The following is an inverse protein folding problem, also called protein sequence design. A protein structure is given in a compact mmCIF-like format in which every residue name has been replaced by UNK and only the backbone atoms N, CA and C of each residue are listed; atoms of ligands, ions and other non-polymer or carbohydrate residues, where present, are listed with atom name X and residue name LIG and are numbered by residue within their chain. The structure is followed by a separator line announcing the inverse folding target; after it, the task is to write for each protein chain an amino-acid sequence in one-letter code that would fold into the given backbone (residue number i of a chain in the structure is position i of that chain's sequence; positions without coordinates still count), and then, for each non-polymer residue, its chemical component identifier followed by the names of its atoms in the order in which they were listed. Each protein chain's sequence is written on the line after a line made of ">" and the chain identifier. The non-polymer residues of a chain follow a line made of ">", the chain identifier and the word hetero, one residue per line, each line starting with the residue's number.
data_IF_471241130451
#
_entry.id   IF_471241130451
#
_cell.length_a   1.000
_cell.length_b   1.000
_cell.length_c   1.000
_cell.angle_alpha   90.00
_cell.angle_beta   90.00
_cell.angle_gamma   90.00
#
_symmetry.space_group_name_H-M   'P 1'
#
loop_
_entity.id
_entity.type
_entity.pdbx_description
1 polymer ?
#
# COMPACT_ATOMS: atom_id res chain seq x y z
N UNK A 1 10.26 25.35 6.18
CA UNK A 1 9.47 24.41 6.53
C UNK A 1 10.20 22.93 7.20
N UNK A 2 10.05 22.11 7.52
CA UNK A 2 10.34 20.20 7.38
C UNK A 2 9.40 19.74 6.14
N UNK A 3 10.12 19.99 4.90
CA UNK A 3 9.99 19.54 3.56
C UNK A 3 9.99 17.61 3.96
N UNK A 4 8.61 17.23 3.56
CA UNK A 4 8.66 15.46 3.87
C UNK A 4 9.82 15.25 2.63
N UNK A 5 10.90 14.06 3.18
CA UNK A 5 11.78 13.47 2.60
C UNK A 5 10.87 12.80 2.03
N UNK A 6 11.34 12.98 0.57
CA UNK A 6 10.92 12.10 -0.80
C UNK A 6 11.80 10.69 -0.94
N UNK A 7 10.75 9.64 -1.11
CA UNK A 7 11.51 8.26 -0.97
C UNK A 7 11.98 7.82 -2.58
N UNK A 8 11.18 8.24 -3.17
CA UNK A 8 11.63 8.34 -4.67
C UNK A 8 13.37 9.27 -5.16
N UNK A 9 13.66 10.02 -4.49
CA UNK A 9 14.59 10.99 -4.46
C UNK A 9 16.03 10.28 -4.18
N UNK A 10 15.84 8.89 -3.03
CA UNK A 10 16.63 8.10 -2.26
C UNK A 10 16.21 6.40 -2.81
N UNK A 11 15.76 5.94 -3.91
CA UNK A 11 15.53 5.13 -4.38
C UNK A 11 17.59 4.38 -4.68
N UNK A 12 17.97 5.26 -4.74
CA UNK A 12 19.43 4.73 -4.76
C UNK A 12 20.01 4.17 -3.52
N UNK A 13 20.06 4.16 -2.30
CA UNK A 13 20.18 3.95 -0.87
C UNK A 13 19.85 1.69 -1.33
N UNK A 14 21.52 1.34 -1.15
CA UNK A 14 22.00 0.46 -1.35
C UNK A 14 20.54 -0.89 -0.77
N UNK A 15 20.04 -0.67 0.40
CA UNK A 15 19.67 -1.84 1.23
C UNK A 15 17.94 -1.45 0.67
N UNK A 16 17.79 0.04 0.74
CA UNK A 16 16.11 -0.06 -0.21
C UNK A 16 16.15 -0.79 -1.52
N UNK A 17 17.01 -0.45 -2.28
CA UNK A 17 17.06 -1.34 -3.32
C UNK A 17 17.31 -2.59 -3.48
N UNK A 18 17.97 -2.87 -2.76
CA UNK A 18 17.81 -4.66 -2.76
C UNK A 18 16.69 -5.17 -1.83
N UNK A 19 16.28 -4.71 -1.01
CA UNK A 19 14.89 -5.18 -0.80
C UNK A 19 13.74 -4.56 -1.72
N UNK A 20 13.29 -3.86 -2.61
CA UNK A 20 12.79 -3.82 -3.63
C UNK A 20 12.94 -4.76 -4.91
N UNK A 21 13.89 -4.71 -4.59
CA UNK A 21 14.35 -5.77 -6.07
C UNK A 21 14.16 -7.43 -5.91
N UNK A 22 14.38 -7.72 -4.37
CA UNK A 22 13.85 -9.17 -3.89
C UNK A 22 12.38 -9.25 -3.38
N UNK A 23 11.47 -8.06 -3.16
CA UNK A 23 10.10 -8.10 -3.22
C UNK A 23 9.93 -8.45 -4.92
N UNK A 24 10.13 -7.93 -5.79
CA UNK A 24 10.14 -7.91 -7.33
C UNK A 24 9.29 -6.35 -7.54
N UNK A 25 9.78 -5.60 -6.68
CA UNK A 25 8.28 -4.39 -6.84
C UNK A 25 9.28 -3.07 -7.36
N UNK A 26 8.62 -2.55 -8.16
CA UNK A 26 9.08 -1.44 -9.03
C UNK A 26 9.43 0.06 -8.52
N UNK A 27 10.36 0.38 -8.77
CA UNK A 27 10.59 1.83 -8.17
C UNK A 27 10.00 2.96 -8.34
N UNK A 28 9.06 2.60 -9.18
CA UNK A 28 7.99 3.67 -9.47
C UNK A 28 7.15 3.61 -8.49
N UNK A 29 6.65 2.82 -7.82
CA UNK A 29 6.01 2.62 -6.63
C UNK A 29 5.98 3.80 -5.65
N UNK A 30 7.62 4.19 -5.23
CA UNK A 30 8.03 5.05 -4.55
C UNK A 30 7.53 6.12 -4.51
N UNK A 31 7.53 6.71 -6.26
CA UNK A 31 6.66 7.82 -6.56
C UNK A 31 5.45 8.30 -6.35
N UNK A 32 4.35 6.73 -5.92
CA UNK A 32 3.00 6.61 -5.54
C UNK A 32 3.09 7.25 -4.03
N UNK A 33 4.25 6.33 -3.49
CA UNK A 33 4.22 6.61 -1.76
C UNK A 33 4.23 8.50 -1.24
N UNK A 34 4.96 9.27 -2.73
CA UNK A 34 5.54 10.58 -2.49
C UNK A 34 4.39 11.06 -2.72
N UNK A 35 3.33 10.62 -3.79
CA UNK A 35 2.43 11.34 -4.04
C UNK A 35 1.41 11.55 -3.49
N UNK A 36 1.24 10.40 -2.77
CA UNK A 36 0.11 9.69 -1.33
C UNK A 36 0.21 10.84 -0.51
N UNK A 37 1.56 11.15 -0.16
CA UNK A 37 1.93 12.07 1.07
C UNK A 37 1.41 13.85 0.69
N UNK A 38 1.97 14.05 -0.88
CA UNK A 38 1.59 15.30 -1.48
C UNK A 38 0.05 15.57 -1.13
N UNK A 39 -0.77 14.24 -1.81
CA UNK A 39 -2.31 14.44 -1.36
C UNK A 39 -2.97 14.93 -0.29
N UNK A 40 -2.28 14.27 0.96
CA UNK A 40 -2.62 14.32 2.31
C UNK A 40 -1.50 15.22 3.14
N UNK A 41 -1.54 16.22 3.05
CA UNK A 41 -0.16 16.81 3.87
C UNK A 41 -0.19 17.23 5.00
N UNK A 42 -1.83 17.29 5.42
CA UNK A 42 -2.17 17.15 6.60
C UNK A 42 -1.92 16.22 7.52
N UNK A 43 -1.34 14.78 7.40
CA UNK A 43 -0.88 14.11 8.15
C UNK A 43 0.76 14.73 8.90
N UNK A 44 0.87 15.78 8.61
CA UNK A 44 2.26 16.16 9.15
C UNK A 44 1.55 16.64 10.90
N UNK A 45 0.31 17.52 10.33
CA UNK A 45 -0.41 17.77 11.73
C UNK A 45 -0.91 16.56 12.77
N UNK A 46 -1.80 15.55 12.36
CA UNK A 46 -2.53 14.96 13.16
C UNK A 46 -1.90 13.59 13.32
N UNK A 47 -0.55 13.30 12.36
CA UNK A 47 0.22 12.48 12.98
C UNK A 47 1.58 12.50 12.55
N UNK A 48 2.27 13.49 14.14
CA UNK A 48 3.36 13.80 13.59
C UNK A 48 4.44 12.80 14.01
N UNK A 49 4.21 11.59 14.59
CA UNK A 49 5.29 10.86 14.76
C UNK A 49 5.19 10.06 13.45
N UNK A 50 3.97 9.63 12.70
CA UNK A 50 4.66 9.34 11.55
C UNK A 50 5.37 9.93 10.40
N UNK A 51 5.29 11.10 10.25
CA UNK A 51 6.13 12.74 9.21
C UNK A 51 7.38 12.80 10.48
N UNK A 52 7.80 12.23 11.03
CA UNK A 52 9.02 12.35 12.07
C UNK A 52 9.89 11.21 11.20
N UNK A 53 9.47 9.63 11.66
CA UNK A 53 9.79 8.47 11.00
C UNK A 53 9.89 8.65 9.52
N UNK A 54 9.09 9.20 8.92
CA UNK A 54 9.19 9.78 7.59
C UNK A 54 10.65 10.23 6.64
N UNK A 55 10.64 10.76 7.80
CA UNK A 55 12.01 11.73 7.47
C UNK A 55 13.48 11.57 7.73
N UNK A 56 13.18 10.80 8.98
CA UNK A 56 14.41 10.78 9.44
C UNK A 56 14.90 8.88 9.73
N UNK A 57 14.07 8.52 9.87
CA UNK A 57 14.39 7.13 9.30
C UNK A 57 15.26 6.41 7.98
N UNK A 58 16.21 5.32 8.00
CA UNK A 58 16.46 4.72 7.07
C UNK A 58 15.80 4.97 6.00
N UNK A 59 15.81 5.18 4.21
CA UNK A 59 15.13 4.72 3.56
C UNK A 59 14.05 3.84 3.68
N UNK A 60 14.65 2.49 3.74
CA UNK A 60 14.67 1.40 3.72
C UNK A 60 13.71 0.93 4.84
N UNK A 61 13.68 1.52 6.33
CA UNK A 61 12.68 1.74 7.62
C UNK A 61 11.77 2.63 7.28
N UNK A 62 11.98 3.65 6.77
CA UNK A 62 11.01 4.80 6.14
C UNK A 62 9.70 3.88 5.05
N UNK A 63 10.36 3.19 4.07
CA UNK A 63 9.92 2.60 3.34
C UNK A 63 8.41 1.24 3.86
N UNK A 64 9.39 0.81 4.70
CA UNK A 64 8.18 -0.33 5.61
C UNK A 64 7.47 0.27 6.59
N UNK A 65 7.72 1.04 7.26
CA UNK A 65 6.68 1.94 8.11
C UNK A 65 5.65 2.37 7.21
N UNK A 66 5.91 3.05 5.98
CA UNK A 66 4.53 3.35 5.28
C UNK A 66 3.95 2.09 4.21
N UNK A 67 4.64 1.40 4.10
CA UNK A 67 3.52 0.04 3.64
C UNK A 67 2.87 -1.06 4.45
N UNK A 68 3.30 -0.68 5.82
CA UNK A 68 2.43 -1.61 7.03
C UNK A 68 1.22 -1.05 7.33
N UNK A 69 1.09 0.11 6.83
CA UNK A 69 -0.33 0.69 7.25
C UNK A 69 -1.13 1.19 5.69
N UNK A 70 -0.49 0.76 4.21
CA UNK A 70 -0.74 1.19 3.58
C UNK A 70 -1.56 0.23 2.66
N UNK A 71 -3.01 0.32 2.11
CA UNK A 71 -3.98 -0.95 2.20
C UNK A 71 -4.02 -1.22 0.67
N UNK A 72 -3.49 -0.48 -0.36
CA UNK A 72 -2.90 -0.85 -1.95
C UNK A 72 -2.25 -1.74 -1.96
N UNK A 73 -2.02 -2.63 -3.37
CA UNK A 73 -1.09 -3.24 -3.58
C UNK A 73 0.24 -2.62 -4.31
N UNK A 74 1.75 -3.36 -3.76
CA UNK A 74 2.55 -2.35 -4.56
C UNK A 74 2.22 -2.66 -6.18
N UNK A 75 3.52 -1.98 -6.90
CA UNK A 75 4.25 -2.52 -8.32
C UNK A 75 4.93 -2.72 -8.54
N UNK A 76 4.88 -4.11 -9.51
CA UNK A 76 5.61 -4.92 -9.33
C UNK A 76 6.91 -4.57 -10.80
N UNK A 77 7.67 -4.97 -10.87
CA UNK A 77 8.61 -5.07 -12.19
C UNK A 77 7.77 -5.56 -13.44
N UNK A 78 7.72 -5.16 -14.66
CA UNK A 78 7.53 -5.40 -15.89
C UNK A 78 7.86 -7.22 -15.95
N UNK A 79 6.58 -7.34 -16.30
CA UNK A 79 6.62 -9.11 -16.67
C UNK A 79 6.95 -10.13 -15.31
N UNK A 80 7.00 -10.06 -14.32
CA UNK A 80 6.92 -10.66 -12.67
C UNK A 80 5.27 -11.14 -12.62
N UNK A 81 4.28 -10.24 -13.08
CA UNK A 81 2.59 -10.68 -12.88
C UNK A 81 2.43 -11.19 -14.22
N UNK A 82 1.89 -12.12 -14.28
CA UNK A 82 1.60 -12.55 -16.03
C UNK A 82 0.56 -11.07 -16.48
N UNK A 83 0.23 -11.05 -17.61
CA UNK A 83 -0.12 -10.08 -18.59
C UNK A 83 -1.28 -10.74 -19.40
N UNK A 84 -2.63 -10.62 -19.51
CA UNK A 84 -3.54 -11.17 -20.38
C UNK A 84 -4.17 -12.34 -19.72
N UNK A 85 -4.76 -13.05 -20.64
CA UNK A 85 -5.84 -14.25 -19.92
C UNK A 85 -5.39 -15.23 -19.25
N UNK A 86 -5.09 -15.39 -17.85
CA UNK A 86 -4.11 -16.67 -17.02
C UNK A 86 -5.11 -18.09 -17.95
N UNK A 87 -4.05 -18.92 -18.06
CA UNK A 87 -4.63 -20.33 -18.18
C UNK A 87 -3.68 -21.27 -17.29
N UNK A 88 -4.54 -22.27 -16.82
CA UNK A 88 -3.71 -23.19 -16.19
C UNK A 88 -3.96 -25.02 -16.42
N UNK A 89 -2.98 -25.37 -16.25
CA UNK A 89 -3.35 -26.89 -16.68
C UNK A 89 -3.99 -27.80 -16.10
N UNK A 90 -4.78 -28.76 -16.43
CA UNK A 90 -5.91 -29.40 -15.38
C UNK A 90 -4.97 -29.84 -14.45
N UNK A 91 -5.31 -30.00 -12.98
CA UNK A 91 -5.50 -30.45 -12.43
C UNK A 91 -3.72 -29.62 -11.69
N UNK A 92 -3.73 -28.30 -12.17
CA UNK A 92 -3.26 -27.58 -11.75
C UNK A 92 -3.46 -26.75 -10.06
N UNK A 93 -3.00 -27.07 -8.71
CA UNK A 93 -3.56 -26.26 -7.61
C UNK A 93 -2.35 -25.44 -7.26
N UNK A 94 -2.87 -24.74 -6.72
CA UNK A 94 -2.43 -23.24 -6.44
C UNK A 94 -1.27 -23.33 -5.01
N UNK A 95 -0.30 -23.13 -5.16
CA UNK A 95 0.34 -22.86 -3.62
C UNK A 95 -0.76 -22.22 -2.58
N UNK A 96 -0.26 -21.83 -1.48
CA UNK A 96 -1.47 -21.44 -0.49
C UNK A 96 -0.54 -20.11 0.10
N UNK A 97 -1.56 -18.94 -0.25
CA UNK A 97 -0.72 -17.66 0.26
C UNK A 97 -0.22 -18.33 2.03
N UNK A 98 -1.49 -18.55 3.22
CA UNK A 98 -1.65 -19.09 4.20
C UNK A 98 -0.39 -19.40 4.65
N UNK A 99 0.31 -20.64 3.93
CA UNK A 99 1.42 -21.72 4.11
C UNK A 99 2.92 -20.22 3.85
N UNK A 100 2.53 -19.13 3.41
CA UNK A 100 3.83 -18.31 2.76
C UNK A 100 4.23 -17.78 4.14
N UNK A 101 5.64 -17.45 4.60
CA UNK A 101 6.40 -16.85 5.14
C UNK A 101 6.70 -15.42 4.77
N UNK A 102 6.32 -14.39 5.08
CA UNK A 102 5.99 -13.58 4.50
C UNK A 102 6.33 -11.90 5.65
N UNK A 103 7.57 -11.38 6.49
CA UNK A 103 7.54 -11.11 7.54
C UNK A 103 6.78 -9.18 7.08
N UNK A 104 6.32 -8.75 5.51
CA UNK A 104 5.73 -7.82 5.72
C UNK A 104 4.30 -8.02 5.84
N UNK A 105 3.71 -8.91 5.45
CA UNK A 105 2.68 -9.37 5.86
C UNK A 105 1.91 -10.13 7.56
N UNK A 106 2.92 -10.54 8.16
CA UNK A 106 3.32 -10.30 9.61
C UNK A 106 3.25 -9.24 10.23
N UNK A 107 4.07 -8.16 9.87
CA UNK A 107 4.13 -6.67 10.53
C UNK A 107 2.45 -6.30 9.96
N UNK A 108 2.17 -6.39 8.19
CA UNK A 108 0.98 -5.70 8.39
C UNK A 108 -0.25 -6.18 9.01
N UNK A 109 -0.17 -7.37 9.12
CA UNK A 109 -2.22 -7.99 10.29
C UNK A 109 -1.65 -7.56 11.37
N UNK A 110 -0.38 -7.78 12.14
CA UNK A 110 -0.42 -7.69 13.92
C UNK A 110 -0.64 -5.70 14.07
N UNK A 111 0.15 -5.15 13.17
CA UNK A 111 -0.24 -3.35 13.19
C UNK A 111 -1.11 -2.84 12.96
N UNK A 112 -2.02 -3.84 12.05
CA UNK A 112 -3.77 -3.30 12.02
C UNK A 112 -4.52 -4.20 12.70
N UNK A 113 -4.26 -5.28 13.37
CA UNK A 113 -4.99 -6.00 14.02
C UNK A 113 -6.00 -7.23 13.37
N UNK A 114 -5.35 -7.59 12.37
CA UNK A 114 -5.86 -8.30 11.59
C UNK A 114 -5.44 -9.89 11.85
N UNK A 115 -6.94 -10.34 11.67
CA UNK A 115 -6.94 -11.84 11.51
C UNK A 115 -5.73 -12.93 10.63
N UNK A 116 -5.59 -14.10 11.22
CA UNK A 116 -4.54 -14.77 9.73
C UNK A 116 -5.83 -15.62 8.92
N UNK A 117 -6.63 -16.11 9.82
CA UNK A 117 -8.18 -16.18 9.10
C UNK A 117 -8.37 -16.35 7.70
N UNK A 118 -8.10 -14.88 7.35
CA UNK A 118 -8.99 -14.38 6.29
C UNK A 118 -7.78 -14.98 5.06
N UNK A 119 -6.09 -15.48 5.23
CA UNK A 119 -6.07 -15.97 4.38
C UNK A 119 -5.92 -17.61 4.18
N UNK A 120 -6.79 -18.12 4.55
CA UNK A 120 -7.52 -19.22 4.25
C UNK A 120 -8.69 -19.10 3.20
N UNK A 121 -8.91 -18.35 3.39
CA UNK A 121 -10.33 -17.65 3.20
C UNK A 121 -9.98 -17.19 1.73
N UNK A 122 -8.28 -16.51 1.25
CA UNK A 122 -8.19 -15.99 0.33
C UNK A 122 -8.05 -17.42 -0.62
N UNK A 123 -6.68 -18.69 0.16
CA UNK A 123 -6.74 -19.69 -0.28
C UNK A 123 -7.88 -20.11 -1.49
N UNK A 124 -8.82 -20.53 -0.36
CA UNK A 124 -10.34 -20.91 -1.01
C UNK A 124 -10.93 -20.70 -2.05
N UNK A 125 -10.66 -19.16 -1.92
CA UNK A 125 -11.33 -18.52 -3.07
C UNK A 125 -10.26 -18.60 -4.83
N UNK A 126 -9.01 -18.43 -4.20
CA UNK A 126 -8.03 -18.64 -5.45
C UNK A 126 -8.12 -20.13 -5.51
N UNK A 127 -8.43 -21.07 -4.89
CA UNK A 127 -9.10 -22.47 -5.45
C UNK A 127 -10.00 -22.93 -6.34
N UNK A 128 -10.96 -21.59 -6.01
CA UNK A 128 -12.07 -21.65 -6.86
C UNK A 128 -12.13 -21.06 -8.31
N UNK A 129 -11.06 -19.68 -8.20
CA UNK A 129 -11.01 -19.02 -9.64
C UNK A 129 -9.83 -19.74 -10.32
N UNK A 130 -8.96 -20.32 -10.16
CA UNK A 130 -8.38 -21.94 -10.87
C UNK A 130 -9.02 -22.37 -11.49
N UNK A 131 -9.73 -23.14 -10.82
CA UNK A 131 -10.72 -24.15 -10.98
C UNK A 131 -11.52 -23.33 -12.00
N UNK A 132 -12.49 -22.17 -12.14
CA UNK A 132 -13.26 -21.20 -13.09
C UNK A 132 -12.05 -21.51 -14.53
N UNK A 133 -11.30 -20.88 -14.17
CA UNK A 133 -10.00 -20.66 -15.43
C UNK A 133 -9.88 -22.11 -15.93
N UNK A 134 -9.41 -23.24 -15.60
CA UNK A 134 -9.11 -24.49 -15.89
C UNK A 134 -10.72 -25.21 -16.74
N UNK A 135 -11.53 -24.84 -16.48
CA UNK A 135 -13.04 -25.20 -17.28
C UNK A 135 -13.49 -24.00 -18.24
N UNK A 136 -12.35 -23.36 -18.49
CA UNK A 136 -12.47 -22.24 -19.50
C UNK A 136 -13.87 -20.64 -19.16
N UNK A 137 -13.96 -20.76 -17.80
CA UNK A 137 -14.65 -19.61 -17.70
C UNK A 137 -14.14 -18.27 -17.45
N UNK A 138 -14.28 -17.07 -18.22
CA UNK A 138 -14.02 -15.69 -17.70
C UNK A 138 -13.82 -15.57 -16.32
N UNK A 139 -13.00 -14.80 -15.53
CA UNK A 139 -12.79 -14.12 -14.39
C UNK A 139 -12.94 -12.47 -14.61
N UNK A 140 -13.27 -12.12 -13.89
CA UNK A 140 -13.24 -10.45 -13.45
C UNK A 140 -11.80 -10.31 -13.27
N UNK A 141 -11.66 -8.93 -13.99
CA UNK A 141 -10.02 -8.03 -13.62
C UNK A 141 -9.97 -8.31 -12.28
N UNK A 142 -10.55 -8.14 -10.88
CA UNK A 142 -10.45 -7.71 -9.86
C UNK A 142 -10.08 -9.38 -9.88
N UNK A 143 -10.68 -10.47 -9.77
CA UNK A 143 -10.16 -11.81 -9.42
C UNK A 143 -8.76 -12.52 -10.91
N UNK A 144 -8.81 -11.77 -11.89
CA UNK A 144 -7.79 -12.04 -12.55
C UNK A 144 -6.37 -11.41 -11.64
N UNK A 145 -6.66 -10.35 -10.77
CA UNK A 145 -5.70 -9.24 -10.07
C UNK A 145 -5.01 -10.17 -8.69
N UNK A 146 -6.25 -10.67 -7.67
CA UNK A 146 -6.10 -11.72 -6.96
C UNK A 146 -5.67 -12.97 -7.69
N UNK A 147 -5.50 -13.82 -8.31
CA UNK A 147 -4.72 -14.48 -9.05
C UNK A 147 -3.48 -14.19 -9.08
N UNK A 148 -3.38 -13.22 -9.86
CA UNK A 148 -1.86 -12.73 -10.09
C UNK A 148 -1.05 -12.38 -8.88
N UNK A 149 -1.65 -11.99 -7.71
CA UNK A 149 -0.86 -11.17 -6.56
C UNK A 149 -0.20 -12.86 -5.46
N UNK A 150 -1.68 -13.64 -5.35
CA UNK A 150 -1.28 -15.25 -4.99
C UNK A 150 -0.46 -15.92 -5.62
N UNK A 151 -0.09 -15.65 -6.54
CA UNK A 151 0.49 -16.94 -6.97
C UNK A 151 1.99 -16.54 -8.02
N UNK A 152 2.18 -14.89 -8.46
CA UNK A 152 3.30 -14.32 -8.40
C UNK A 152 3.99 -13.10 -7.54
N UNK A 153 2.97 -13.05 -6.92
CA UNK A 153 3.26 -11.44 -6.22
C UNK A 153 3.77 -11.85 -4.81
N UNK A 154 3.72 -11.12 -3.67
CA UNK A 154 3.92 -11.54 -2.45
C UNK A 154 2.85 -11.44 -1.84
N UNK A 155 2.82 -11.76 -1.03
CA UNK A 155 1.37 -12.76 0.17
C UNK A 155 0.90 -11.26 0.70
N UNK A 156 1.55 -10.35 1.17
CA UNK A 156 0.38 -9.18 1.78
C UNK A 156 -0.09 -8.26 0.23
N UNK A 157 0.52 -8.52 -0.64
CA UNK A 157 -0.48 -8.26 -1.72
C UNK A 157 -1.85 -8.69 -2.11
N UNK A 158 -1.86 -10.24 -2.24
CA UNK A 158 -2.81 -10.86 -2.41
C UNK A 158 -4.27 -10.85 -1.19
N UNK A 159 -3.05 -10.16 0.37
CA UNK A 159 -4.12 -9.83 1.18
C UNK A 159 -5.08 -8.33 0.63
N UNK A 160 -4.04 -7.53 0.31
CA UNK A 160 -4.53 -5.95 -0.01
C UNK A 160 -5.86 -5.92 -0.54
N UNK A 161 -5.48 -6.96 -1.80
CA UNK A 161 -6.22 -6.95 -3.14
C UNK A 161 -7.58 -7.65 -2.73
N UNK A 162 -7.66 -8.81 -1.86
CA UNK A 162 -8.98 -9.75 -1.45
C UNK A 162 -9.54 -8.66 -0.22
N UNK A 163 -8.77 -7.94 0.70
CA UNK A 163 -9.60 -7.59 1.64
C UNK A 163 -10.61 -6.44 0.96
N UNK A 164 -9.68 -5.55 0.05
CA UNK A 164 -10.26 -4.03 -0.98
C UNK A 164 -11.57 -4.82 -1.77
N UNK A 165 -11.85 -5.98 -2.07
CA UNK A 165 -12.65 -6.77 -3.84
C UNK A 165 -13.22 -7.56 -3.45
N UNK A 166 -13.17 -8.25 -1.85
CA UNK A 166 -14.04 -9.75 -1.98
C UNK A 166 -14.44 -10.22 -0.59
N UNK A 167 -13.67 -9.61 0.42
CA UNK A 167 -14.46 -9.44 1.92
C UNK A 167 -15.79 -8.68 2.13
N UNK A 168 -16.82 -9.23 2.08
CA UNK A 168 -18.13 -8.91 2.06
C UNK A 168 -18.90 -9.12 3.98
N UNK A 169 -17.87 -10.31 4.64
CA UNK A 169 -18.57 -10.56 5.87
C UNK A 169 -17.75 -9.98 7.56
N UNK A 170 -16.69 -9.37 7.19
CA UNK A 170 -15.81 -8.76 8.11
C UNK A 170 -15.92 -7.21 7.81
N UNK A 171 -16.34 -6.23 8.23
CA UNK A 171 -16.49 -4.93 7.72
C UNK A 171 -17.16 -4.42 9.00
N UNK A 172 -16.21 -3.76 9.90
CA UNK A 172 -16.60 -2.76 11.05
C UNK A 172 -16.61 -1.55 10.39
N UNK A 173 -15.78 -1.25 9.06
CA UNK A 173 -15.01 -0.27 8.11
C UNK A 173 -15.56 0.01 6.62
N UNK A 174 -16.78 -0.02 6.89
CA UNK A 174 -17.53 0.24 5.48
C UNK A 174 -16.54 0.91 4.33
N UNK A 175 -15.30 1.69 4.85
CA UNK A 175 -14.69 2.70 4.27
C UNK A 175 -12.93 1.92 4.44
N UNK A 176 -12.20 1.05 3.85
CA UNK A 176 -11.06 0.91 4.41
C UNK A 176 -10.34 2.20 3.63
N UNK A 177 -9.26 3.20 4.38
CA UNK A 177 -9.04 4.17 3.71
C UNK A 177 -7.34 3.60 3.10
N UNK A 178 -7.05 4.97 1.99
CA UNK A 178 -5.76 4.13 1.07
C UNK A 178 -4.56 3.86 2.15
N UNK A 179 -4.36 4.60 3.24
CA UNK A 179 -3.72 4.08 4.57
C UNK A 179 -4.23 4.21 5.30
N UNK A 180 -4.09 3.48 6.95
CA UNK A 180 -4.28 4.05 8.29
C UNK A 180 -4.08 5.27 8.94
N UNK A 181 -3.14 6.23 8.81
CA UNK A 181 -2.87 7.03 8.85
C UNK A 181 -3.65 8.65 8.42
N UNK A 182 -4.48 7.60 7.89
CA UNK A 182 -5.76 9.16 7.45
C UNK A 182 -6.63 8.56 8.51
N UNK A 183 -6.92 7.56 9.17
CA UNK A 183 -7.87 7.65 10.33
C UNK A 183 -7.44 8.47 11.45
N UNK A 184 -6.72 8.97 11.54
CA UNK A 184 -6.31 10.11 12.59
C UNK A 184 -6.31 11.86 11.99
N UNK A 185 -7.46 11.88 10.84
CA UNK A 185 -7.33 12.43 10.07
C UNK A 185 -9.00 12.71 10.32
N UNK A 186 -9.71 14.11 11.03
CA UNK A 186 -10.73 14.19 11.16
C UNK A 186 -11.81 14.29 9.76
N UNK A 187 -12.90 13.51 9.80
CA UNK A 187 -13.76 13.11 8.70
C UNK A 187 -15.00 14.16 8.73
N UNK A 188 -14.43 15.52 8.61
CA UNK A 188 -15.81 16.25 8.76
C UNK A 188 -15.45 17.76 8.47
N UNK A 189 -16.25 18.53 6.65
CA UNK A 189 -16.25 19.45 6.15
C UNK A 189 -15.08 20.66 6.63
N UNK A 190 -13.90 20.44 6.56
CA UNK A 190 -12.97 22.00 6.85
C UNK A 190 -12.03 21.99 5.40
N UNK A 191 -13.02 22.41 4.70
CA UNK A 191 -12.13 23.07 3.45
C UNK A 191 -11.32 24.45 4.50
N UNK A 192 -11.75 24.55 5.59
CA UNK A 192 -11.05 25.27 6.60
C UNK A 192 -9.83 25.01 7.01
N UNK A 193 -9.49 23.76 7.45
CA UNK A 193 -8.50 23.52 7.99
C UNK A 193 -7.20 23.53 6.64
N UNK A 194 -7.40 23.18 5.49
CA UNK A 194 -6.77 23.14 4.42
C UNK A 194 -6.51 24.28 3.84
N UNK A 195 -7.19 25.51 3.99
CA UNK A 195 -7.72 27.26 4.13
C UNK A 195 -6.72 27.45 5.03
N UNK A 196 -6.94 27.56 6.44
CA UNK A 196 -6.13 27.40 7.49
C UNK A 196 -4.61 27.32 7.27
N UNK A 197 -4.54 26.11 6.60
CA UNK A 197 -2.47 25.17 6.59
C UNK A 197 -2.30 27.05 5.32
N UNK A 198 -2.81 26.93 4.33
CA UNK A 198 -2.47 27.61 3.12
C UNK A 198 -2.46 29.13 3.54
N UNK A 199 -3.32 29.60 4.12
CA UNK A 199 -2.80 31.09 4.81
C UNK A 199 -1.72 31.08 6.13
N UNK A 200 -1.84 30.16 7.24
CA UNK A 200 -0.48 30.44 7.58
C UNK A 200 0.94 30.72 6.91
N UNK A 201 0.72 29.55 5.87
CA UNK A 201 1.69 29.35 4.98
C UNK A 201 2.33 30.56 4.24
N UNK A 202 1.24 31.18 3.87
CA UNK A 202 1.03 32.33 3.19
C UNK A 202 1.87 34.03 4.12
N UNK A 203 1.39 33.85 5.33
CA UNK A 203 1.79 34.50 6.38
C UNK A 203 2.91 34.60 6.70
N UNK A 204 3.80 33.16 6.96
CA UNK A 204 5.12 33.07 7.24
C UNK A 204 6.68 33.54 5.65
N UNK A 205 5.71 33.23 4.49
CA UNK A 205 6.64 33.43 3.09
C UNK A 205 6.08 35.38 3.18
N UNK A 206 5.09 36.21 3.82
CA UNK A 206 5.14 37.44 3.84
C UNK A 206 6.13 37.93 4.81
N UNK A 207 5.85 37.60 6.09
CA UNK A 207 6.76 37.92 7.19
C UNK A 207 8.09 37.83 6.59
N UNK A 208 8.73 36.82 6.15
CA UNK A 208 10.11 36.30 5.51
C UNK A 208 10.31 37.20 4.11
N UNK A 209 9.69 37.96 3.44
CA UNK A 209 10.23 38.45 2.25
C UNK A 209 10.46 40.30 3.07
N UNK A 210 10.15 40.90 3.74
CA UNK A 210 10.08 42.05 4.50
C UNK A 210 11.14 42.20 5.25
N UNK A 211 12.44 41.45 5.29
CA UNK A 211 13.31 42.22 5.79
C UNK A 211 14.93 41.84 5.06
N UNK A 212 14.16 42.70 3.32
CA UNK A 212 15.63 43.17 2.98
C UNK A 212 14.93 44.14 2.10
N UNK A 213 14.95 45.54 3.49
CA UNK A 213 15.71 46.90 2.99
C UNK A 213 15.98 47.84 4.07
#
# INVERSE_FOLDING_TARGET
>A
MATLRRLADVSDDPALDDYLRGRKISPDFLKEIDGFRRTYPEIILYDPGFAHIMNRAAPLDAYKHFVSGFHRPARYLPDILPQGDLSFHPGFTPARVADASDEELDEFLTTNGYDRDILNMIDDEVASLVRKVQKGHLIHLKDRKLLQYALWGNPVDAYKQYEFHHQLRRLRHHYVPDHTVLEAIPKGNDASATIRLLELLNVEIKAGSNNRH
#
